data_IF_960775772714
#
_entry.id   IF_960775772714
#
_cell.length_a   1.000
_cell.length_b   1.000
_cell.length_c   1.000
_cell.angle_alpha   90.00
_cell.angle_beta   90.00
_cell.angle_gamma   90.00
#
_symmetry.space_group_name_H-M   'P 1'
#
loop_
_entity.id
_entity.type
_entity.pdbx_description
1 polymer ?
#
# COMPACT_ATOMS: atom_id res chain seq x y z
N UNK A 1 -1.34 5.34 18.65
CA UNK A 1 -0.99 3.80 18.38
C UNK A 1 -0.57 3.80 16.98
N UNK A 2 0.91 3.23 16.66
CA UNK A 2 1.13 3.08 15.70
C UNK A 2 0.55 2.72 14.45
N UNK A 3 -0.46 3.14 13.55
CA UNK A 3 -1.16 2.52 12.32
C UNK A 3 -0.85 2.81 11.13
N UNK A 4 0.21 2.51 10.14
CA UNK A 4 0.67 2.95 9.09
C UNK A 4 0.00 2.94 7.83
N UNK A 5 -1.11 2.25 7.86
CA UNK A 5 -2.15 1.87 6.73
C UNK A 5 -2.94 3.14 6.45
N UNK A 6 -2.98 4.14 7.22
CA UNK A 6 -4.21 5.49 6.45
C UNK A 6 -2.51 6.39 5.70
N UNK A 7 -1.58 6.49 6.13
CA UNK A 7 -0.90 7.56 5.78
C UNK A 7 -0.18 6.47 4.57
N UNK A 8 -0.21 5.43 4.16
CA UNK A 8 0.95 4.25 3.66
C UNK A 8 -0.82 4.53 2.32
N UNK A 9 -1.75 4.03 2.16
CA UNK A 9 -2.90 4.16 1.23
C UNK A 9 -2.95 5.86 1.20
N UNK A 10 -2.66 6.89 2.06
CA UNK A 10 -2.69 8.04 1.09
C UNK A 10 -1.34 8.67 0.28
N UNK A 11 -0.56 8.32 0.21
CA UNK A 11 0.52 8.08 -0.82
C UNK A 11 0.33 7.06 -1.84
N UNK A 12 -0.32 5.99 -1.70
CA UNK A 12 -0.43 4.91 -3.15
C UNK A 12 -1.71 6.07 -3.96
N UNK A 13 -2.27 6.24 -3.11
CA UNK A 13 -3.39 7.41 -4.15
C UNK A 13 -2.73 8.54 -4.61
N UNK A 14 -2.16 9.44 -3.82
CA UNK A 14 -1.16 10.61 -4.33
C UNK A 14 -0.47 9.77 -5.75
N UNK A 15 -0.32 8.56 -5.79
CA UNK A 15 0.40 8.15 -7.07
C UNK A 15 -0.05 7.20 -7.59
N UNK A 16 -1.59 7.55 -8.38
CA UNK A 16 -2.20 7.07 -9.05
C UNK A 16 -2.69 4.85 -8.73
N UNK A 17 -2.60 4.60 -7.15
CA UNK A 17 -2.59 3.44 -7.19
C UNK A 17 -3.74 3.58 -6.40
N UNK A 18 -5.54 2.65 -6.75
CA UNK A 18 -6.31 2.62 -6.26
C UNK A 18 -7.08 1.24 -5.77
N UNK A 19 -7.65 1.13 -4.88
CA UNK A 19 -8.34 0.00 -4.37
C UNK A 19 -8.78 -0.60 -5.38
N UNK A 20 -8.62 -2.08 -5.50
CA UNK A 20 -8.90 -2.97 -6.64
C UNK A 20 -10.04 -4.10 -6.09
N UNK A 21 -9.41 -4.77 -5.01
CA UNK A 21 -10.60 -5.54 -3.98
C UNK A 21 -9.57 -5.88 -3.03
N UNK A 22 -10.33 -6.61 -1.80
CA UNK A 22 -9.72 -7.16 -0.82
C UNK A 22 -9.31 -9.04 -1.36
N UNK A 23 -7.88 -9.52 -0.33
CA UNK A 23 -7.27 -10.58 -0.76
C UNK A 23 -7.89 -11.43 0.55
N UNK A 24 -7.03 -12.64 0.56
CA UNK A 24 -7.34 -13.29 1.68
C UNK A 24 -6.88 -12.41 2.82
N UNK A 25 -7.88 -12.59 3.94
CA UNK A 25 -7.68 -12.34 5.20
C UNK A 25 -7.91 -10.49 5.08
N UNK A 26 -6.88 -9.83 5.75
CA UNK A 26 -7.12 -8.46 5.71
C UNK A 26 -6.25 -8.22 4.76
N UNK A 27 -5.98 -8.45 3.96
CA UNK A 27 -5.34 -7.91 2.90
C UNK A 27 -5.72 -7.44 1.97
N UNK A 28 -5.47 -6.11 1.54
CA UNK A 28 -6.07 -5.50 0.28
C UNK A 28 -5.26 -5.60 -1.14
N UNK A 29 -5.99 -5.45 -2.42
CA UNK A 29 -4.65 -5.55 -3.76
C UNK A 29 -5.12 -4.02 -3.85
N UNK A 30 -4.15 -2.90 -4.52
CA UNK A 30 -4.12 -1.91 -4.64
C UNK A 30 -3.45 -1.90 -6.09
N UNK A 31 -3.71 -1.24 -7.22
CA UNK A 31 -3.33 -1.60 -8.39
C UNK A 31 -3.04 -0.08 -8.60
N UNK A 32 -2.36 0.40 -10.09
CA UNK A 32 -2.25 1.20 -10.62
C UNK A 32 -2.52 0.99 -12.26
N UNK A 33 -3.38 1.80 -12.83
CA UNK A 33 -4.33 1.35 -13.69
C UNK A 33 -3.54 2.11 -14.86
N UNK A 34 -2.48 2.78 -14.37
CA UNK A 34 -1.45 3.82 -15.29
C UNK A 34 -0.05 2.51 -16.03
N UNK A 35 0.33 1.69 -15.08
CA UNK A 35 1.60 0.91 -15.19
C UNK A 35 1.09 -0.52 -14.84
N UNK A 36 -0.38 -0.93 -14.28
CA UNK A 36 -0.71 -2.14 -14.11
C UNK A 36 0.33 -2.87 -13.17
N UNK A 37 0.80 -2.05 -12.33
CA UNK A 37 1.53 -2.36 -11.00
C UNK A 37 0.12 -2.64 -9.89
N UNK A 38 0.40 -4.01 -9.44
CA UNK A 38 -0.43 -4.53 -8.09
C UNK A 38 0.63 -4.46 -6.70
N UNK A 39 0.05 -3.95 -5.92
CA UNK A 39 0.80 -3.92 -4.81
C UNK A 39 -0.38 -4.41 -3.61
N UNK A 40 0.30 -5.48 -2.42
CA UNK A 40 -0.66 -5.95 -1.48
C UNK A 40 -0.82 -5.47 0.34
N UNK A 41 -1.63 -4.79 0.28
CA UNK A 41 -1.87 -4.09 1.57
C UNK A 41 -2.21 -4.51 3.03
N UNK A 42 -1.80 -5.12 3.73
CA UNK A 42 -2.35 -5.49 4.94
C UNK A 42 -3.00 -4.04 5.60
N UNK A 43 -4.29 -4.52 6.13
CA UNK A 43 -5.20 -3.40 6.65
C UNK A 43 -4.76 -3.05 7.96
N UNK A 44 -3.75 -4.25 8.19
CA UNK A 44 -3.39 -3.71 9.95
C UNK A 44 -1.92 -3.27 9.88
N UNK A 45 -1.22 -2.47 9.15
CA UNK A 45 0.04 -2.44 8.86
C UNK A 45 0.93 -1.38 10.17
N UNK A 46 0.88 -2.49 11.05
CA UNK A 46 1.47 -2.09 12.39
C UNK A 46 3.17 -1.48 12.31
N UNK A 47 3.99 -1.75 11.33
CA UNK A 47 5.19 -1.68 11.50
C UNK A 47 5.67 -0.88 9.80
N UNK A 48 6.43 0.28 10.58
CA UNK A 48 6.75 1.08 9.58
C UNK A 48 7.70 0.09 7.95
N UNK A 49 8.56 -1.16 8.39
CA UNK A 49 9.31 -1.73 7.85
C UNK A 49 8.13 -2.57 6.58
N UNK A 50 6.75 -2.64 7.33
CA UNK A 50 5.77 -3.36 6.59
C UNK A 50 5.48 -2.24 5.56
N UNK A 51 5.11 -0.66 5.54
CA UNK A 51 5.06 0.12 5.24
C UNK A 51 5.67 0.07 3.88
N UNK A 52 6.70 0.35 4.35
CA UNK A 52 7.93 0.72 3.24
C UNK A 52 7.72 -0.66 2.27
N UNK A 53 7.80 -1.74 2.84
CA UNK A 53 7.77 -2.89 1.86
C UNK A 53 6.69 -2.27 0.46
N UNK A 54 5.72 -2.19 0.85
CA UNK A 54 4.18 -2.05 -0.19
C UNK A 54 4.70 -0.82 -0.85
N UNK A 55 5.64 0.24 -0.36
CA UNK A 55 6.26 1.55 -1.45
C UNK A 55 7.07 1.29 -2.15
N UNK A 56 8.22 -0.06 -1.84
CA UNK A 56 9.20 -0.64 -2.69
C UNK A 56 8.36 -1.07 -3.48
N UNK A 57 7.37 -1.58 -3.31
CA UNK A 57 7.15 -2.88 -4.28
C UNK A 57 6.13 -2.08 -5.01
N UNK A 58 5.55 -0.96 -4.92
CA UNK A 58 4.69 -0.04 -5.55
C UNK A 58 5.74 0.68 -6.51
N UNK A 59 7.30 0.67 -6.30
CA UNK A 59 8.08 1.59 -7.01
C UNK A 59 8.54 3.18 -6.49
N UNK A 60 7.99 3.28 -5.29
CA UNK A 60 8.01 4.61 -4.52
C UNK A 60 9.20 4.34 -3.56
N UNK A 61 9.53 5.82 -3.20
CA UNK A 61 10.87 6.10 -2.53
C UNK A 61 10.26 5.50 -0.75
N UNK A 62 10.99 4.98 0.09
CA UNK A 62 10.63 5.15 1.36
C UNK A 62 10.09 6.44 2.15
N UNK A 63 8.73 6.27 3.02
CA UNK A 63 8.96 7.56 3.42
C UNK A 63 8.40 7.26 5.22
N UNK A 64 8.35 6.17 5.56
CA UNK A 64 9.07 5.70 7.08
C UNK A 64 9.91 5.53 7.61
#
# INVERSE_FOLDING_TARGET
MADFYRELVAILRANNFEFLRTAKGSHEIWANPRTNQQVTVPRTTKSRHTANDVLKQAGLPKKF
#
